data_IF_322095579630
#
_entry.id   IF_322095579630
#
_cell.length_a   1.000
_cell.length_b   1.000
_cell.length_c   1.000
_cell.angle_alpha   90.00
_cell.angle_beta   90.00
_cell.angle_gamma   90.00
#
_symmetry.space_group_name_H-M   'P 1'
#
loop_
_entity.id
_entity.type
_entity.pdbx_description
1 polymer ?
#
# COMPACT_ATOMS: atom_id res chain seq x y z
N UNK A 1 -33.06 95.27 20.89
CA UNK A 1 -31.57 94.42 21.44
C UNK A 1 -31.61 92.78 21.22
N UNK A 2 -31.29 91.78 19.99
CA UNK A 2 -31.64 90.68 20.08
C UNK A 2 -30.78 89.56 20.96
N UNK A 3 -31.31 88.84 21.53
CA UNK A 3 -30.88 88.04 22.21
C UNK A 3 -30.26 86.87 21.63
N UNK A 4 -29.65 86.01 22.05
CA UNK A 4 -28.28 85.43 21.40
C UNK A 4 -28.92 83.85 21.78
N UNK A 5 -28.78 83.01 20.47
CA UNK A 5 -29.34 81.28 20.36
C UNK A 5 -27.81 80.74 20.05
N UNK A 6 -27.45 79.83 21.03
CA UNK A 6 -26.68 78.84 21.05
C UNK A 6 -27.25 77.88 20.04
N UNK A 7 -25.87 77.98 18.96
CA UNK A 7 -25.68 76.64 18.20
C UNK A 7 -25.06 75.58 19.20
N UNK A 8 -25.84 73.72 18.89
CA UNK A 8 -25.36 72.55 19.41
C UNK A 8 -24.69 72.33 18.35
N UNK A 9 -23.35 71.75 18.41
CA UNK A 9 -22.52 70.97 17.29
C UNK A 9 -22.84 69.41 17.73
N UNK A 10 -23.40 68.86 17.24
CA UNK A 10 -23.46 67.24 17.18
C UNK A 10 -21.91 66.63 17.04
N UNK A 11 -21.81 65.84 18.20
CA UNK A 11 -20.48 65.30 18.30
C UNK A 11 -20.49 64.04 17.41
N UNK A 12 -20.03 63.26 15.92
CA UNK A 12 -19.91 62.31 15.45
C UNK A 12 -19.46 61.51 16.43
N UNK A 13 -20.15 60.26 16.74
CA UNK A 13 -19.19 59.48 17.62
C UNK A 13 -18.32 58.40 16.22
N UNK A 14 -17.12 58.75 16.38
CA UNK A 14 -16.48 57.37 15.58
C UNK A 14 -17.06 56.07 16.23
N UNK A 15 -17.35 55.25 15.26
CA UNK A 15 -17.02 53.61 16.06
C UNK A 15 -15.90 53.15 16.16
N UNK A 16 -15.84 51.74 16.90
CA UNK A 16 -14.35 51.63 18.15
C UNK A 16 -13.35 51.03 16.47
N UNK A 17 -12.67 51.19 16.15
CA UNK A 17 -11.72 50.65 15.30
C UNK A 17 -11.19 49.07 16.04
N UNK A 18 -11.28 47.85 15.60
CA UNK A 18 -10.39 46.99 15.60
C UNK A 18 -11.56 45.51 15.47
N UNK A 19 -11.79 44.91 14.69
CA UNK A 19 -12.38 43.93 14.24
C UNK A 19 -11.95 43.32 12.96
N UNK A 20 -10.89 44.00 12.20
CA UNK A 20 -10.81 42.97 10.91
C UNK A 20 -9.27 42.20 10.78
N UNK A 21 -8.65 41.35 11.64
CA UNK A 21 -7.46 40.80 11.53
C UNK A 21 -7.66 39.31 12.10
N UNK A 22 -9.20 38.94 12.73
CA UNK A 22 -9.23 37.41 13.26
C UNK A 22 -9.45 36.47 12.06
N UNK A 23 -9.73 36.93 10.92
CA UNK A 23 -10.76 35.92 9.72
C UNK A 23 -9.56 35.91 9.05
N UNK A 24 -8.09 36.60 8.47
CA UNK A 24 -7.58 36.36 7.65
C UNK A 24 -6.73 35.64 8.37
N UNK A 25 -6.20 35.62 9.17
CA UNK A 25 -5.12 35.13 9.81
C UNK A 25 -5.75 33.02 10.11
N UNK A 26 -7.19 32.98 10.55
CA UNK A 26 -7.60 31.74 10.26
C UNK A 26 -7.96 30.78 9.42
N UNK A 27 -8.18 31.80 7.95
CA UNK A 27 -8.15 31.19 6.94
C UNK A 27 -6.88 30.63 6.30
N UNK A 28 -5.71 31.04 6.29
CA UNK A 28 -4.16 31.45 6.34
C UNK A 28 -4.05 30.01 6.96
N UNK A 29 -4.36 29.53 8.49
CA UNK A 29 -4.04 28.44 8.95
C UNK A 29 -4.18 27.11 8.78
N UNK A 30 -5.91 27.10 8.22
CA UNK A 30 -6.48 26.09 7.40
C UNK A 30 -6.16 25.64 6.38
N UNK A 31 -5.65 26.84 5.40
CA UNK A 31 -4.83 26.15 3.87
C UNK A 31 -3.97 25.94 4.10
N UNK A 32 -2.66 26.51 5.31
CA UNK A 32 -1.60 25.42 5.21
C UNK A 32 -1.66 24.17 5.89
N UNK A 33 -2.15 23.97 6.69
CA UNK A 33 -2.98 22.81 7.31
C UNK A 33 -3.81 21.84 6.22
N UNK A 34 -3.86 22.01 5.43
CA UNK A 34 -4.71 21.23 4.28
C UNK A 34 -3.44 21.30 2.52
N UNK A 35 -2.60 22.25 3.01
CA UNK A 35 -1.64 21.59 2.04
C UNK A 35 -0.68 20.50 2.66
N UNK A 36 -0.29 20.74 3.63
CA UNK A 36 0.65 19.77 4.57
C UNK A 36 0.24 18.36 4.53
N UNK A 37 -1.56 18.71 4.87
CA UNK A 37 -2.16 17.08 4.89
C UNK A 37 -2.05 16.47 3.95
N UNK A 38 -2.13 17.55 2.33
CA UNK A 38 -2.34 16.73 1.29
C UNK A 38 -0.95 16.12 1.19
N UNK A 39 0.02 17.10 1.03
CA UNK A 39 1.49 16.88 1.07
C UNK A 39 1.83 15.64 1.25
N UNK A 40 1.72 14.82 2.87
CA UNK A 40 1.89 13.89 3.71
C UNK A 40 1.11 13.09 3.10
N UNK A 41 -0.65 13.10 2.75
CA UNK A 41 -1.25 11.74 1.87
C UNK A 41 -0.87 11.78 0.64
N UNK A 42 -0.25 12.76 -0.34
CA UNK A 42 0.50 12.44 -1.47
C UNK A 42 1.85 11.58 -1.40
N UNK A 43 2.34 12.17 -0.85
CA UNK A 43 3.84 11.31 -0.52
C UNK A 43 4.09 9.82 0.05
N UNK A 44 2.71 9.90 1.31
CA UNK A 44 2.15 8.25 0.86
C UNK A 44 1.60 7.54 0.11
N UNK A 45 0.96 7.78 -1.05
CA UNK A 45 0.86 7.28 -2.43
C UNK A 45 1.76 7.44 -3.01
N UNK A 46 2.74 7.97 -3.49
CA UNK A 46 3.28 8.02 -4.44
C UNK A 46 4.54 7.19 -3.74
N UNK A 47 4.77 6.55 -2.32
CA UNK A 47 6.40 5.55 -2.09
C UNK A 47 5.26 4.58 -1.78
N UNK A 48 4.24 3.96 -2.30
CA UNK A 48 4.05 2.23 -1.96
C UNK A 48 5.11 1.25 -2.37
N UNK A 49 5.94 0.17 -1.63
CA UNK A 49 7.22 -0.20 -2.35
C UNK A 49 6.12 -1.28 -3.04
N UNK A 50 7.50 -1.85 -4.26
CA UNK A 50 7.85 -2.31 -5.44
C UNK A 50 6.99 -1.78 -6.19
N UNK A 51 7.43 -2.25 -7.53
CA UNK A 51 7.18 -2.17 -8.95
C UNK A 51 5.71 -2.25 -9.20
N UNK A 52 4.54 -1.25 -9.59
CA UNK A 52 3.39 -2.18 -9.97
C UNK A 52 3.01 -2.38 -11.38
N UNK A 53 2.34 -3.50 -11.66
CA UNK A 53 2.11 -4.66 -12.88
C UNK A 53 0.43 -4.41 -13.19
N UNK A 54 0.14 -4.23 -14.58
CA UNK A 54 -0.85 -4.69 -14.91
C UNK A 54 -1.98 -5.57 -14.38
N UNK A 55 -3.35 -5.23 -13.54
CA UNK A 55 -3.96 -6.51 -13.68
C UNK A 55 -4.66 -6.95 -14.51
N UNK A 56 -4.03 -8.82 -14.24
CA UNK A 56 -4.61 -9.71 -15.69
C UNK A 56 -5.74 -10.18 -15.29
N UNK A 57 -6.49 -9.48 -14.60
CA UNK A 57 -7.91 -9.98 -14.32
C UNK A 57 -7.77 -11.34 -13.08
N UNK A 58 -8.70 -12.04 -12.55
CA UNK A 58 -9.16 -12.91 -11.74
C UNK A 58 -9.78 -14.15 -12.40
N UNK A 59 -9.64 -14.54 -13.15
CA UNK A 59 -10.18 -15.48 -14.00
C UNK A 59 -9.55 -17.09 -13.18
N UNK A 60 -10.87 -18.16 -12.88
CA UNK A 60 -10.59 -18.76 -12.32
C UNK A 60 -10.27 -20.28 -13.01
N UNK A 61 -9.11 -20.99 -12.76
CA UNK A 61 -8.89 -22.10 -14.06
C UNK A 61 -8.96 -23.29 -13.14
N UNK A 62 -9.23 -24.53 -13.55
CA UNK A 62 -9.53 -26.01 -12.79
C UNK A 62 -8.21 -26.58 -12.44
N UNK A 63 -7.25 -26.16 -12.96
CA UNK A 63 -6.17 -27.25 -13.46
C UNK A 63 -4.93 -26.03 -13.59
N UNK A 64 -3.59 -26.31 -12.96
CA UNK A 64 -2.61 -25.25 -13.45
C UNK A 64 -1.88 -25.72 -14.46
N UNK A 65 -2.42 -26.89 -15.70
CA UNK A 65 -1.68 -26.83 -16.64
C UNK A 65 -2.84 -26.50 -17.89
N UNK A 66 -4.00 -25.37 -17.24
CA UNK A 66 -4.84 -25.36 -18.24
C UNK A 66 -4.51 -24.18 -18.73
N UNK A 67 -4.75 -23.95 -20.27
CA UNK A 67 -4.36 -22.59 -20.65
C UNK A 67 -5.00 -21.21 -20.54
N UNK A 68 -3.91 -19.99 -20.41
CA UNK A 68 -4.27 -18.58 -19.81
C UNK A 68 -3.27 -17.97 -20.51
N UNK A 69 -3.48 -17.16 -20.33
CA UNK A 69 -2.32 -15.74 -20.93
C UNK A 69 -1.28 -15.51 -19.82
N UNK A 70 -0.19 -15.81 -20.58
CA UNK A 70 1.40 -15.70 -19.35
C UNK A 70 1.37 -14.51 -18.52
N UNK A 71 1.91 -14.73 -17.72
CA UNK A 71 1.52 -13.66 -16.33
C UNK A 71 2.58 -13.30 -17.18
N UNK A 72 2.34 -11.06 -16.72
CA UNK A 72 3.33 -10.16 -17.14
C UNK A 72 4.47 -9.67 -15.87
N UNK A 73 4.17 -10.61 -14.98
CA UNK A 73 5.40 -10.47 -13.69
C UNK A 73 5.69 -12.04 -13.46
N UNK A 74 6.81 -11.90 -12.81
CA UNK A 74 8.15 -12.92 -12.65
C UNK A 74 8.90 -12.97 -11.24
N UNK A 75 8.29 -13.24 -9.76
CA UNK A 75 6.86 -14.28 -10.07
C UNK A 75 5.24 -13.61 -10.18
N UNK A 76 4.28 -14.29 -10.61
CA UNK A 76 3.36 -13.83 -10.77
C UNK A 76 2.26 -12.92 -9.59
N UNK A 77 1.99 -11.80 -10.15
CA UNK A 77 1.37 -10.82 -9.48
C UNK A 77 0.03 -10.36 -9.69
N UNK A 78 -0.92 -11.01 -10.39
CA UNK A 78 -2.42 -10.97 -10.79
C UNK A 78 -2.51 -11.81 -11.86
N UNK A 79 -3.90 -12.34 -12.29
CA UNK A 79 -4.16 -13.24 -13.37
C UNK A 79 -4.63 -14.36 -13.35
N UNK A 80 -4.93 -15.32 -14.17
CA UNK A 80 -5.85 -16.75 -13.91
C UNK A 80 -4.89 -17.51 -12.86
N UNK A 81 -5.58 -18.29 -12.14
CA UNK A 81 -5.37 -18.94 -11.25
C UNK A 81 -6.48 -20.35 -10.57
N UNK A 82 -6.11 -20.71 -9.61
CA UNK A 82 -6.59 -22.15 -9.06
C UNK A 82 -7.91 -21.40 -8.26
N UNK A 83 -8.71 -22.35 -7.98
CA UNK A 83 -10.17 -21.63 -7.40
C UNK A 83 -10.56 -21.96 -5.83
N UNK A 84 -8.91 -22.29 -5.33
CA UNK A 84 -8.44 -22.83 -4.14
C UNK A 84 -6.88 -21.88 -3.67
N UNK A 85 -6.89 -21.70 -2.27
CA UNK A 85 -5.40 -21.28 -1.93
C UNK A 85 -4.94 -22.41 -1.55
N UNK A 86 -3.07 -21.86 -1.58
CA UNK A 86 -2.53 -22.68 -0.74
C UNK A 86 -2.45 -22.05 0.81
N UNK A 87 -2.24 -23.58 1.60
CA UNK A 87 -2.17 -22.76 3.40
C UNK A 87 -1.53 -22.02 3.65
N UNK A 88 -1.83 -20.84 4.23
CA UNK A 88 -0.82 -19.26 4.75
C UNK A 88 0.34 -20.19 5.61
N UNK A 89 1.07 -19.42 5.91
CA UNK A 89 2.66 -19.89 6.33
C UNK A 89 3.59 -20.39 5.91
N UNK A 90 4.87 -20.63 6.46
CA UNK A 90 6.07 -21.26 5.96
C UNK A 90 5.71 -22.85 5.03
N UNK A 91 6.15 -22.39 3.77
CA UNK A 91 6.33 -23.87 2.89
C UNK A 91 7.75 -23.59 2.91
N UNK A 92 8.23 -24.86 2.50
CA UNK A 92 9.71 -26.27 2.17
C UNK A 92 9.94 -25.89 0.63
N UNK A 93 9.06 -26.12 0.31
CA UNK A 93 8.91 -26.66 -0.83
C UNK A 93 8.22 -24.90 -1.94
N UNK A 94 8.34 -25.58 -3.19
CA UNK A 94 7.75 -24.63 -3.93
C UNK A 94 6.21 -24.56 -4.61
N UNK A 95 5.51 -23.75 -4.49
CA UNK A 95 4.29 -23.43 -4.57
C UNK A 95 3.96 -22.92 -6.38
N UNK A 96 2.92 -24.15 -6.70
CA UNK A 96 2.45 -23.65 -8.28
C UNK A 96 2.45 -22.03 -8.33
N UNK A 97 2.41 -21.71 -9.80
CA UNK A 97 2.24 -20.01 -9.80
C UNK A 97 1.10 -19.70 -9.66
N UNK A 98 0.07 -20.56 -10.37
CA UNK A 98 -1.32 -20.95 -10.76
C UNK A 98 -2.47 -20.51 -9.10
N UNK A 99 -1.03 -21.51 -8.58
CA UNK A 99 -1.76 -21.06 -6.84
C UNK A 99 -2.05 -20.32 -6.08
N UNK A 100 0.26 -19.51 -5.97
CA UNK A 100 0.18 -18.63 -5.20
C UNK A 100 -0.72 -17.47 -5.86
N UNK A 101 -1.23 -17.56 -7.08
CA UNK A 101 -1.61 -16.12 -7.49
C UNK A 101 -3.29 -16.02 -6.85
N UNK A 102 -4.14 -17.06 -6.44
CA UNK A 102 -5.06 -16.92 -5.35
C UNK A 102 -5.12 -16.73 -4.09
N UNK A 103 -3.53 -16.74 -3.30
CA UNK A 103 -3.55 -16.25 -2.16
C UNK A 103 -3.08 -14.67 -2.50
N UNK A 104 -2.37 -14.45 -3.42
CA UNK A 104 -2.59 -13.11 -3.68
C UNK A 104 -4.10 -11.80 -3.71
N UNK A 105 -4.67 -12.71 -4.96
CA UNK A 105 -6.37 -12.03 -4.77
C UNK A 105 -7.11 -11.99 -3.42
N UNK A 106 -6.40 -12.92 -2.27
CA UNK A 106 -7.13 -12.82 -0.91
C UNK A 106 -6.24 -12.15 -0.28
N UNK A 107 -5.79 -11.14 -0.50
CA UNK A 107 -4.69 -10.23 0.04
C UNK A 107 -3.68 -10.76 0.64
N UNK A 108 -3.27 -11.43 0.13
CA UNK A 108 -1.47 -12.55 0.25
C UNK A 108 -0.63 -11.22 0.08
N UNK A 109 0.27 -11.92 1.12
CA UNK A 109 2.01 -11.40 0.53
C UNK A 109 2.74 -12.66 0.49
N UNK A 110 3.57 -13.02 -0.54
CA UNK A 110 4.02 -13.95 -0.82
C UNK A 110 5.96 -13.68 -0.32
N UNK A 111 6.09 -13.78 0.23
CA UNK A 111 7.57 -13.90 0.64
C UNK A 111 8.57 -15.11 0.20
N UNK A 112 9.03 -15.08 -1.41
CA UNK A 112 9.83 -15.83 -1.86
C UNK A 112 11.11 -16.01 -1.82
N UNK A 113 12.31 -16.78 -2.45
CA UNK A 113 13.49 -16.79 -2.07
C UNK A 113 14.31 -17.64 -2.66
N UNK A 114 15.59 -17.47 -3.52
CA UNK A 114 16.31 -18.70 -4.06
C UNK A 114 17.35 -18.72 -3.40
N UNK A 115 17.33 -19.83 -3.43
CA UNK A 115 19.22 -20.27 -2.91
C UNK A 115 19.76 -20.39 -4.18
N UNK A 116 21.68 -20.21 -4.88
CA UNK A 116 21.69 -20.62 -5.83
C UNK A 116 22.27 -22.07 -5.18
N UNK A 117 22.87 -22.43 -4.08
CA UNK A 117 22.92 -23.70 -3.32
C UNK A 117 21.63 -23.81 -1.62
N UNK A 118 22.10 -24.12 -1.22
CA UNK A 118 21.44 -24.42 -0.17
C UNK A 118 21.63 -22.71 0.46
N UNK A 119 20.19 -22.19 1.54
CA UNK A 119 20.84 -20.91 2.25
C UNK A 119 20.07 -21.04 3.48
N UNK A 120 20.02 -21.80 4.18
CA UNK A 120 19.21 -21.99 5.35
C UNK A 120 18.83 -20.73 6.26
N UNK A 121 19.92 -20.34 6.34
CA UNK A 121 20.29 -18.62 7.68
C UNK A 121 18.73 -17.52 6.59
N UNK A 122 19.09 -17.59 5.28
CA UNK A 122 18.08 -16.84 4.73
C UNK A 122 16.52 -17.45 4.98
N UNK A 123 16.26 -18.63 4.70
CA UNK A 123 15.29 -19.33 4.60
C UNK A 123 14.39 -18.90 6.28
N UNK A 124 15.86 -19.05 7.03
CA UNK A 124 15.41 -18.74 9.15
C UNK A 124 14.91 -17.40 9.03
N UNK A 125 15.86 -16.30 7.97
CA UNK A 125 15.53 -14.61 8.92
C UNK A 125 14.37 -15.00 8.44
N UNK A 126 13.99 -15.26 6.77
CA UNK A 126 12.50 -14.90 6.29
C UNK A 126 11.30 -14.99 7.33
N UNK A 127 11.66 -16.74 7.62
CA UNK A 127 10.80 -17.61 8.30
C UNK A 127 10.39 -17.01 9.60
N UNK A 128 11.56 -16.35 10.21
CA UNK A 128 10.79 -15.85 11.63
C UNK A 128 10.37 -14.22 11.23
N UNK A 129 10.41 -13.54 10.37
CA UNK A 129 8.88 -12.31 9.50
C UNK A 129 8.17 -12.94 9.32
N UNK A 130 7.81 -14.07 8.86
CA UNK A 130 6.29 -14.56 8.32
C UNK A 130 6.03 -15.25 9.75
N UNK A 131 6.28 -15.70 10.57
CA UNK A 131 5.76 -16.56 12.07
C UNK A 131 5.28 -15.48 12.64
N UNK A 132 5.61 -13.72 12.33
CA UNK A 132 4.40 -12.94 13.33
C UNK A 132 2.98 -12.85 12.29
N UNK A 133 2.61 -13.34 11.24
CA UNK A 133 1.73 -13.37 10.64
C UNK A 133 1.06 -14.55 10.80
N UNK A 134 -0.44 -14.94 11.53
CA UNK A 134 -0.95 -15.86 11.50
C UNK A 134 -1.52 -16.41 10.28
N UNK A 135 -1.96 -15.50 9.35
CA UNK A 135 -2.39 -15.44 7.92
C UNK A 135 -1.92 -14.51 6.85
N UNK A 136 -2.37 -14.62 6.12
CA UNK A 136 -2.08 -13.64 4.55
C UNK A 136 -0.38 -13.32 4.63
N UNK A 137 0.40 -14.15 5.07
CA UNK A 137 1.76 -14.09 4.41
C UNK A 137 2.26 -15.71 4.51
N UNK A 138 3.15 -15.65 3.66
CA UNK A 138 3.61 -16.86 2.75
C UNK A 138 4.95 -16.77 2.62
N UNK A 139 5.52 -17.81 3.30
CA UNK A 139 7.24 -18.18 2.47
C UNK A 139 7.52 -19.25 2.16
N UNK A 140 7.54 -19.50 1.11
CA UNK A 140 8.22 -20.06 -0.22
C UNK A 140 9.39 -20.67 -1.20
N UNK A 141 10.33 -21.37 -1.12
CA UNK A 141 11.25 -21.23 -1.96
C UNK A 141 10.43 -21.20 -3.59
N UNK A 142 11.27 -20.40 -4.24
CA UNK A 142 10.91 -19.90 -5.86
C UNK A 142 12.19 -20.01 -6.60
N UNK A 143 12.69 -20.96 -7.11
CA UNK A 143 13.97 -21.34 -7.73
C UNK A 143 13.78 -20.41 -9.20
N UNK A 144 12.98 -19.79 -10.19
CA UNK A 144 13.24 -19.63 -11.43
C UNK A 144 13.44 -18.06 -11.32
N UNK A 145 12.92 -17.40 -10.10
CA UNK A 145 13.04 -16.07 -10.22
C UNK A 145 14.61 -15.65 -10.63
N UNK A 146 15.25 -14.28 -10.93
CA UNK A 146 16.15 -13.76 -11.12
C UNK A 146 16.17 -13.22 -9.52
N UNK A 147 16.37 -12.56 -8.68
CA UNK A 147 16.60 -11.70 -7.57
C UNK A 147 16.88 -12.97 -6.14
N UNK A 148 17.78 -12.67 -5.12
CA UNK A 148 17.66 -13.74 -3.94
C UNK A 148 16.23 -13.64 -3.45
N UNK A 149 15.65 -12.65 -3.45
CA UNK A 149 14.04 -12.57 -2.76
C UNK A 149 13.54 -11.74 -3.56
N UNK A 150 11.70 -12.04 -3.82
CA UNK A 150 11.12 -11.88 -4.18
C UNK A 150 9.90 -11.54 -3.69
N UNK A 151 8.98 -10.59 -2.97
CA UNK A 151 8.11 -10.22 -2.35
C UNK A 151 6.60 -9.53 -3.39
N UNK A 152 5.82 -11.07 -3.42
CA UNK A 152 4.72 -10.12 -4.28
C UNK A 152 3.19 -10.06 -3.68
N UNK A 153 2.37 -9.01 -3.82
CA UNK A 153 1.42 -8.91 -3.59
C UNK A 153 0.19 -8.79 -4.79
N UNK A 154 -0.88 -8.56 -4.92
CA UNK A 154 -1.99 -8.25 -6.41
C UNK A 154 -1.29 -7.45 -6.74
N UNK A 155 -1.18 -7.28 -7.94
CA UNK A 155 -0.35 -6.52 -8.99
C UNK A 155 1.10 -5.49 -8.46
N UNK A 156 1.60 -6.38 -7.30
CA UNK A 156 2.63 -5.22 -6.45
C UNK A 156 3.60 -6.30 -6.83
N UNK A 157 5.27 -6.30 -7.32
CA UNK A 157 6.44 -7.06 -7.02
C UNK A 157 7.29 -6.16 -6.34
N UNK A 158 8.27 -7.06 -5.32
CA UNK A 158 9.91 -5.98 -5.08
C UNK A 158 10.84 -7.51 -4.47
N UNK A 159 11.41 -7.11 -5.45
CA UNK A 159 12.97 -7.79 -6.15
C UNK A 159 14.12 -7.46 -5.70
N UNK A 160 14.91 -8.10 -4.94
CA UNK A 160 16.14 -7.37 -4.14
C UNK A 160 16.98 -8.63 -3.59
N UNK A 161 18.41 -8.12 -3.62
CA UNK A 161 19.23 -9.69 -3.72
C UNK A 161 19.58 -9.37 -1.96
N UNK A 162 19.64 -8.53 -1.42
CA UNK A 162 19.92 -8.69 -0.04
C UNK A 162 18.64 -8.49 0.99
N UNK A 163 19.24 -9.55 2.24
CA UNK A 163 18.61 -9.21 3.72
C UNK A 163 18.19 -8.23 3.79
N UNK A 164 16.62 -7.56 3.54
CA UNK A 164 16.21 -6.37 4.50
C UNK A 164 15.13 -6.28 5.19
N UNK A 165 15.29 -6.77 6.70
CA UNK A 165 13.68 -7.42 7.36
C UNK A 165 12.86 -5.42 7.32
N UNK A 166 13.14 -4.56 7.35
CA UNK A 166 12.58 -3.07 7.45
C UNK A 166 11.63 -3.44 5.81
N UNK A 167 12.55 -3.77 4.87
CA UNK A 167 11.76 -3.68 3.71
C UNK A 167 10.51 -4.02 3.44
N UNK A 168 11.08 -5.73 3.99
CA UNK A 168 9.84 -6.83 3.54
C UNK A 168 8.62 -6.85 4.69
N UNK A 169 8.70 -6.40 5.88
CA UNK A 169 7.60 -5.88 7.23
C UNK A 169 7.15 -4.45 6.16
N UNK A 170 7.75 -3.53 5.71
CA UNK A 170 6.74 -2.38 5.13
C UNK A 170 6.16 -2.99 3.44
N UNK A 171 6.67 -3.66 2.56
CA UNK A 171 5.72 -5.11 2.27
C UNK A 171 4.37 -5.36 2.62
N UNK A 172 4.78 -5.70 3.31
CA UNK A 172 3.61 -6.98 3.81
C UNK A 172 2.95 -5.95 4.87
N UNK A 173 3.05 -5.18 5.52
CA UNK A 173 1.94 -3.89 5.79
C UNK A 173 1.07 -3.13 5.19
N UNK A 174 2.42 -2.56 3.85
CA UNK A 174 1.44 -2.01 2.67
C UNK A 174 0.10 -2.96 2.08
N UNK A 175 0.11 -4.25 2.08
CA UNK A 175 -0.43 -4.99 0.73
C UNK A 175 -1.46 -5.95 1.92
N UNK A 176 -0.89 -6.85 2.66
CA UNK A 176 -1.45 -7.72 3.54
C UNK A 176 -2.77 -7.68 3.79
N UNK A 177 -3.97 -7.92 3.68
CA UNK A 177 -5.44 -7.99 3.60
C UNK A 177 -6.08 -7.03 2.87
N UNK A 178 -5.67 -6.68 1.98
CA UNK A 178 -6.34 -6.03 0.53
C UNK A 178 -6.68 -7.29 0.15
N UNK A 179 -7.90 -7.41 -0.04
CA UNK A 179 -8.93 -8.50 -0.88
C UNK A 179 -9.05 -7.79 -2.19
N UNK A 180 -8.99 -9.02 -3.32
CA UNK A 180 -9.09 -8.03 -4.48
C UNK A 180 -10.06 -9.34 -5.37
N UNK A 181 -10.70 -9.61 -4.62
CA UNK A 181 -11.90 -10.21 -5.37
C UNK A 181 -13.23 -8.81 -5.76
N UNK A 182 -13.60 -9.59 -7.06
CA UNK A 182 -14.69 -8.43 -7.64
C UNK A 182 -15.67 -9.29 -6.68
N UNK A 183 -16.07 -8.24 -5.82
CA UNK A 183 -17.55 -8.21 -5.68
C UNK A 183 -18.68 -9.17 -6.67
N UNK A 184 -18.92 -9.74 -5.78
CA UNK A 184 -20.83 -10.44 -6.91
C UNK A 184 -21.44 -9.27 -6.99
N UNK A 185 -21.39 -8.45 -7.97
CA UNK A 185 -22.68 -7.67 -7.69
C UNK A 185 -24.18 -8.29 -8.48
#
# INVERSE_FOLDING_TARGET
>A
MAEVRKGKSGAKKQPPAGSGRWWVTGLSAAVVAAVIVGYFAYRAGADLPGARFDDQGNAHIMMASDPHPPYNSDPPTSGAHLPYIAPWGIHTVPIARELQVHNLEDGGVLVQYRCARACPDLAEQLARIVRRYETQVILAPYPGMRTRIALTAWTRLDAFEDFDEARIVRFIRAYRGIDHHKGVE
#
